data_IF_493526498473
#
_entry.id   IF_493526498473
#
_cell.length_a   1.000
_cell.length_b   1.000
_cell.length_c   1.000
_cell.angle_alpha   90.00
_cell.angle_beta   90.00
_cell.angle_gamma   90.00
#
_symmetry.space_group_name_H-M   'P 1'
#
loop_
_entity.id
_entity.type
_entity.pdbx_description
1 polymer ?
#
# COMPACT_ATOMS: atom_id res chain seq x y z
N UNK A 1 -5.41 -5.20 14.78
CA UNK A 1 -4.20 -5.08 13.91
C UNK A 1 -3.42 -6.29 13.43
N UNK A 2 -3.51 -6.23 11.87
CA UNK A 2 -2.99 -7.21 11.29
C UNK A 2 -1.94 -6.94 10.13
N UNK A 3 -1.14 -7.83 10.05
CA UNK A 3 0.18 -7.94 9.16
C UNK A 3 0.17 -8.92 7.98
N UNK A 4 0.64 -8.53 6.93
CA UNK A 4 1.01 -9.86 6.11
C UNK A 4 1.44 -9.40 4.31
N UNK A 5 2.35 -9.97 4.15
CA UNK A 5 3.41 -9.85 2.64
C UNK A 5 2.14 -9.16 1.48
N UNK A 6 2.24 -8.55 0.90
CA UNK A 6 1.32 -8.54 -0.86
C UNK A 6 0.76 -9.66 -1.33
N UNK A 7 2.09 -10.12 -0.95
CA UNK A 7 1.69 -11.88 -2.10
C UNK A 7 0.54 -12.59 -1.01
N UNK A 8 0.90 -12.63 0.37
CA UNK A 8 -0.07 -13.16 1.15
C UNK A 8 -1.23 -12.42 1.11
N UNK A 9 -1.46 -11.41 0.93
CA UNK A 9 -3.12 -10.85 0.85
C UNK A 9 -3.62 -11.37 -0.10
N UNK A 10 -2.91 -11.10 -1.74
CA UNK A 10 -3.39 -11.05 -2.88
C UNK A 10 -3.91 -12.99 -3.27
N UNK A 11 -3.00 -13.81 -2.48
CA UNK A 11 -3.68 -15.23 -2.17
C UNK A 11 -5.16 -15.22 -1.63
N UNK A 12 -5.12 -14.54 -0.51
CA UNK A 12 -6.37 -14.82 0.56
C UNK A 12 -7.29 -14.16 0.22
N UNK A 13 -6.99 -13.00 -0.80
CA UNK A 13 -8.27 -12.59 -1.98
C UNK A 13 -8.84 -13.36 -3.04
N UNK A 14 -7.50 -14.21 -3.71
CA UNK A 14 -8.05 -14.75 -4.97
C UNK A 14 -8.76 -16.37 -4.24
N UNK A 15 -8.14 -16.64 -2.89
CA UNK A 15 -9.07 -17.74 -2.76
C UNK A 15 -10.61 -17.80 -2.03
N UNK A 16 -10.83 -16.15 -1.95
CA UNK A 16 -12.28 -15.77 -1.40
C UNK A 16 -13.39 -16.22 -2.44
N UNK A 17 -14.50 -17.48 -1.88
CA UNK A 17 -15.32 -17.62 -2.92
C UNK A 17 -16.38 -16.27 -2.84
N UNK A 18 -16.81 -16.26 -1.48
CA UNK A 18 -18.07 -15.26 -1.37
C UNK A 18 -17.42 -14.48 -0.25
N UNK A 19 -18.47 -13.46 0.00
CA UNK A 19 -18.16 -12.01 1.00
C UNK A 19 -18.57 -12.92 2.58
N UNK A 20 -18.67 -14.07 2.79
CA UNK A 20 -18.84 -14.16 3.90
C UNK A 20 -17.62 -15.42 4.29
N UNK A 21 -16.80 -15.83 3.31
CA UNK A 21 -15.54 -16.56 3.69
C UNK A 21 -14.66 -15.75 4.58
N UNK A 22 -14.18 -16.43 5.72
CA UNK A 22 -13.06 -15.67 6.31
C UNK A 22 -11.68 -15.37 5.61
N UNK A 23 -11.51 -13.92 5.94
CA UNK A 23 -10.47 -13.37 5.28
C UNK A 23 -9.03 -12.55 6.36
N UNK A 24 -8.23 -12.22 6.38
CA UNK A 24 -7.32 -11.73 6.98
C UNK A 24 -7.53 -10.39 7.32
N UNK A 25 -8.08 -9.59 6.15
CA UNK A 25 -8.51 -8.05 6.42
C UNK A 25 -10.10 -7.67 6.80
N UNK A 26 -10.52 -7.43 7.92
CA UNK A 26 -11.60 -6.82 8.06
C UNK A 26 -12.64 -5.96 6.84
N UNK A 27 -13.73 -6.05 6.71
CA UNK A 27 -14.70 -5.26 6.08
C UNK A 27 -15.05 -3.82 6.82
N UNK A 28 -14.06 -3.45 7.43
CA UNK A 28 -14.22 -2.04 8.47
C UNK A 28 -13.55 -1.06 8.05
N UNK A 29 -13.35 0.42 8.55
CA UNK A 29 -12.87 1.11 8.35
C UNK A 29 -11.47 1.06 8.83
N UNK A 30 -10.27 1.99 8.72
CA UNK A 30 -9.13 1.59 9.04
C UNK A 30 -8.31 2.52 8.18
N UNK A 31 -6.79 2.33 8.87
CA UNK A 31 -5.58 2.94 8.05
C UNK A 31 -4.32 1.54 7.80
N UNK A 32 -4.13 1.89 6.80
CA UNK A 32 -2.53 0.92 6.35
C UNK A 32 -1.28 1.36 5.98
N UNK A 33 -0.30 0.58 6.32
CA UNK A 33 0.68 1.14 5.61
C UNK A 33 1.62 0.09 4.58
N UNK A 34 2.21 0.45 3.74
CA UNK A 34 3.28 -0.52 3.16
C UNK A 34 4.38 -0.20 3.53
N UNK A 35 5.43 -1.43 4.14
CA UNK A 35 6.45 -1.10 4.17
C UNK A 35 7.43 -2.33 3.73
N UNK A 36 8.94 -2.28 4.26
CA UNK A 36 10.03 -2.82 3.68
C UNK A 36 10.19 -3.66 4.75
N UNK A 37 10.49 -5.02 4.40
CA UNK A 37 10.59 -5.89 5.33
C UNK A 37 12.12 -5.87 5.89
N UNK A 38 12.34 -6.63 6.99
CA UNK A 38 13.99 -6.65 7.33
C UNK A 38 14.99 -7.10 5.93
N UNK A 39 15.81 -6.30 5.83
CA UNK A 39 16.67 -7.21 5.38
C UNK A 39 16.57 -6.76 3.81
N UNK A 40 15.68 -6.30 2.78
CA UNK A 40 15.40 -6.04 1.87
C UNK A 40 15.97 -4.82 1.58
N UNK A 41 16.70 -5.04 0.40
CA UNK A 41 17.27 -3.66 -0.33
C UNK A 41 15.58 -3.04 -1.16
N UNK A 42 15.94 -2.03 -1.75
CA UNK A 42 14.84 -1.78 -2.21
C UNK A 42 15.69 -0.79 -3.73
N UNK A 43 15.06 -1.47 -4.71
CA UNK A 43 15.29 -0.87 -6.28
C UNK A 43 14.14 -0.99 -6.55
N UNK A 44 13.77 -0.10 -7.60
CA UNK A 44 12.88 0.11 -8.60
C UNK A 44 12.77 -0.06 -10.05
N UNK A 45 11.84 -0.52 -10.40
CA UNK A 45 11.63 -0.69 -11.88
C UNK A 45 11.15 -0.14 -12.62
N UNK A 46 11.45 0.29 -13.99
CA UNK A 46 10.39 1.37 -15.21
C UNK A 46 9.74 0.66 -15.29
N UNK A 47 8.78 -0.39 -14.58
CA UNK A 47 7.81 -0.63 -15.35
C UNK A 47 6.29 -1.29 -14.01
N UNK A 48 5.13 -1.24 -14.39
CA UNK A 48 4.19 -1.65 -13.60
C UNK A 48 3.64 -3.22 -14.28
N UNK A 49 3.99 -4.40 -13.87
CA UNK A 49 3.47 -5.81 -14.03
C UNK A 49 1.83 -5.22 -14.28
N UNK A 50 1.04 -5.35 -15.58
CA UNK A 50 0.03 -5.12 -16.01
C UNK A 50 -0.39 -4.06 -16.40
N UNK A 51 0.45 -2.84 -16.24
CA UNK A 51 0.34 -1.12 -16.15
C UNK A 51 1.11 -0.20 -16.85
N UNK A 52 1.56 -1.10 -18.14
CA UNK A 52 2.84 -0.44 -18.98
C UNK A 52 2.22 1.47 -19.21
N UNK A 53 3.35 2.06 -18.99
CA UNK A 53 3.14 3.50 -19.16
C UNK A 53 2.31 4.24 -17.91
N UNK A 54 1.98 3.39 -17.00
CA UNK A 54 1.59 4.17 -15.36
C UNK A 54 2.77 4.16 -14.34
N UNK A 55 3.62 4.30 -15.16
CA UNK A 55 5.15 4.66 -13.97
C UNK A 55 5.74 6.10 -13.92
N UNK A 56 6.22 5.80 -12.87
CA UNK A 56 6.67 7.29 -12.23
C UNK A 56 8.05 7.16 -12.81
N UNK A 57 9.01 7.95 -12.93
CA UNK A 57 10.73 7.66 -13.76
C UNK A 57 11.47 7.59 -12.21
N UNK A 58 12.15 6.53 -12.65
CA UNK A 58 13.08 5.86 -11.52
C UNK A 58 13.69 7.03 -11.14
N UNK A 59 14.29 8.06 -11.32
CA UNK A 59 15.22 9.55 -10.57
C UNK A 59 14.24 9.86 -10.00
N UNK A 60 12.82 9.75 -10.19
CA UNK A 60 11.78 11.16 -9.23
C UNK A 60 11.80 9.96 -8.23
N UNK A 61 11.34 8.60 -7.78
CA UNK A 61 11.32 7.50 -7.15
C UNK A 61 12.37 7.76 -5.84
N UNK A 62 13.51 7.38 -6.80
CA UNK A 62 14.75 7.35 -5.72
C UNK A 62 15.19 8.97 -4.88
N UNK A 63 14.80 10.61 -5.92
CA UNK A 63 15.34 11.43 -5.01
C UNK A 63 14.27 11.44 -3.98
N UNK A 64 12.48 10.88 -4.18
CA UNK A 64 11.58 11.27 -3.27
C UNK A 64 11.72 9.88 -1.73
N UNK A 65 12.62 8.72 -1.78
CA UNK A 65 13.03 7.95 -0.70
C UNK A 65 13.66 8.63 -0.02
N UNK A 66 12.81 7.84 1.48
CA UNK A 66 13.93 8.08 2.69
C UNK A 66 14.13 6.85 3.00
N UNK A 67 15.85 7.17 3.37
CA UNK A 67 16.57 5.85 3.09
C UNK A 67 16.14 5.66 4.78
N UNK A 68 16.06 6.31 5.85
CA UNK A 68 15.99 6.49 7.42
C UNK A 68 14.73 5.52 7.72
N UNK A 69 13.66 4.95 6.77
CA UNK A 69 12.30 4.77 7.08
C UNK A 69 12.03 3.65 6.57
N UNK A 70 11.35 2.70 6.59
CA UNK A 70 11.16 1.74 6.27
C UNK A 70 9.35 1.52 5.45
N UNK A 71 8.62 2.63 5.87
CA UNK A 71 7.51 3.01 5.47
C UNK A 71 7.47 3.80 3.81
N UNK A 72 6.88 2.83 2.88
CA UNK A 72 6.84 3.31 1.28
C UNK A 72 5.26 4.17 1.51
N UNK A 73 4.34 3.63 2.19
CA UNK A 73 2.99 4.47 1.54
C UNK A 73 2.27 4.45 2.77
N UNK A 74 1.17 5.16 2.69
CA UNK A 74 0.32 5.21 4.11
C UNK A 74 -1.06 5.47 3.43
N UNK A 75 -2.27 4.72 3.40
CA UNK A 75 -3.19 4.83 3.18
C UNK A 75 -4.58 4.56 4.32
N UNK A 76 -5.69 5.48 3.58
CA UNK A 76 -6.88 4.66 4.29
C UNK A 76 -8.27 4.16 3.58
N UNK A 77 -9.05 3.70 4.31
CA UNK A 77 -9.94 2.43 3.79
C UNK A 77 -11.53 3.71 4.88
N UNK A 78 -11.73 4.60 4.06
CA UNK A 78 -13.33 4.66 4.44
C UNK A 78 -14.47 4.41 4.03
N UNK A 79 -14.39 3.34 2.92
CA UNK A 79 -15.78 2.87 2.50
C UNK A 79 -16.33 2.31 3.41
N UNK A 80 -17.68 2.05 3.16
CA UNK A 80 -18.64 0.57 3.16
C UNK A 80 -18.41 -0.35 3.73
N UNK A 81 -17.57 -0.95 3.08
CA UNK A 81 -16.49 -2.47 3.28
C UNK A 81 -14.78 -2.15 3.40
N UNK A 82 -14.88 -1.16 3.84
CA UNK A 82 -13.53 -0.73 4.63
C UNK A 82 -12.59 -1.48 3.65
N UNK A 83 -11.52 -1.83 4.98
CA UNK A 83 -10.06 -2.32 4.51
C UNK A 83 -10.45 -3.21 3.87
N UNK A 84 -11.14 -4.61 3.71
CA UNK A 84 -11.19 -5.23 2.79
C UNK A 84 -11.59 -5.12 1.49
N UNK A 85 -12.21 -4.00 0.84
CA UNK A 85 -12.62 -3.45 -0.37
C UNK A 85 -11.34 -3.18 -0.87
N UNK A 86 -10.60 -1.71 -0.18
CA UNK A 86 -9.72 -1.01 -0.57
C UNK A 86 -8.29 -1.72 -0.87
N UNK A 87 -7.95 -2.87 0.08
CA UNK A 87 -6.96 -3.32 -0.08
C UNK A 87 -6.86 -4.82 -1.25
N UNK A 88 -8.52 -5.05 -1.59
CA UNK A 88 -8.59 -6.34 -2.53
C UNK A 88 -8.58 -5.12 -3.72
N UNK A 89 -8.89 -4.21 -3.63
CA UNK A 89 -8.45 -3.16 -5.08
C UNK A 89 -7.31 -2.86 -5.66
N UNK A 90 -6.62 -2.71 -4.15
CA UNK A 90 -5.13 -2.13 -3.98
C UNK A 90 -4.38 -3.32 -4.90
N UNK A 91 -4.43 -4.83 -4.49
CA UNK A 91 -3.82 -5.82 -4.30
C UNK A 91 -3.93 -6.43 -6.49
N UNK A 92 -5.72 -5.84 -6.59
CA UNK A 92 -5.68 -6.15 -8.01
C UNK A 92 -5.14 -5.33 -9.26
N UNK A 93 -5.23 -4.26 -8.42
CA UNK A 93 -4.14 -3.01 -9.36
C UNK A 93 -2.91 -3.71 -9.50
N UNK A 94 -1.87 -4.19 -8.61
CA UNK A 94 -0.65 -4.55 -8.76
C UNK A 94 -0.70 -6.05 -9.52
N UNK A 95 -1.38 -6.86 -8.98
CA UNK A 95 -1.21 -8.87 -9.47
C UNK A 95 -2.08 -8.54 -10.49
N UNK A 96 -3.47 -8.07 -10.60
CA UNK A 96 -4.05 -8.51 -11.82
C UNK A 96 -4.85 -7.48 -12.65
N UNK A 97 -4.15 -6.56 -13.28
CA UNK A 97 -4.49 -5.57 -14.35
C UNK A 97 -6.11 -5.07 -14.07
N UNK A 98 -6.42 -5.28 -12.41
CA UNK A 98 -7.73 -4.71 -12.47
C UNK A 98 -7.85 -3.06 -12.58
N UNK A 99 -8.80 -2.91 -11.67
CA UNK A 99 -9.18 -1.20 -11.71
C UNK A 99 -8.02 -0.45 -11.42
N UNK A 100 -8.24 0.96 -11.87
CA UNK A 100 -7.38 2.00 -11.37
C UNK A 100 -7.14 2.21 -10.00
N UNK A 101 -6.60 2.25 -9.46
CA UNK A 101 -5.76 2.34 -8.06
C UNK A 101 -4.97 3.67 -8.12
N UNK A 102 -4.73 5.12 -7.83
CA UNK A 102 -4.40 6.15 -8.17
C UNK A 102 -3.57 6.36 -6.93
N UNK A 103 -3.75 6.17 -5.58
CA UNK A 103 -3.08 6.01 -4.27
C UNK A 103 -1.85 4.92 -4.31
N UNK A 104 -0.65 5.19 -4.20
CA UNK A 104 0.28 3.90 -3.49
C UNK A 104 0.41 3.10 -4.87
N UNK A 105 0.39 3.27 -6.34
CA UNK A 105 0.56 2.97 -6.91
C UNK A 105 2.40 2.46 -7.47
N UNK A 106 3.02 3.64 -7.18
CA UNK A 106 4.74 3.61 -6.85
C UNK A 106 5.05 2.09 -6.44
N UNK A 107 4.34 1.65 -5.19
CA UNK A 107 4.67 0.24 -4.71
C UNK A 107 4.95 -0.76 -5.62
N UNK A 108 4.45 -0.89 -6.97
CA UNK A 108 4.34 -1.95 -7.57
C UNK A 108 5.35 -1.86 -8.77
N UNK A 109 6.26 -0.73 -7.95
CA UNK A 109 7.65 -0.51 -8.97
C UNK A 109 8.63 -0.71 -8.51
N UNK A 110 8.49 -1.57 -7.09
CA UNK A 110 9.74 -1.81 -6.32
C UNK A 110 9.68 -3.23 -6.60
N UNK A 111 11.27 -3.30 -7.10
CA UNK A 111 11.38 -4.66 -7.44
C UNK A 111 10.93 -5.80 -6.15
N UNK A 112 10.39 -7.00 -6.79
CA UNK A 112 10.23 -7.50 -5.65
C UNK A 112 9.25 -7.07 -4.46
N UNK A 113 7.97 -6.48 -5.01
CA UNK A 113 7.11 -5.59 -4.47
C UNK A 113 6.41 -6.95 -3.76
N UNK A 114 6.16 -8.43 -3.98
CA UNK A 114 5.28 -8.98 -3.24
C UNK A 114 5.60 -9.51 -1.91
N UNK A 115 6.53 -9.22 -1.36
CA UNK A 115 7.72 -9.56 -0.05
C UNK A 115 7.63 -8.39 0.94
N UNK A 116 7.08 -7.11 0.05
CA UNK A 116 6.55 -5.98 0.65
C UNK A 116 5.67 -6.53 1.56
N UNK A 117 5.23 -5.65 3.10
CA UNK A 117 4.77 -5.74 3.92
C UNK A 117 3.50 -5.22 4.06
N UNK A 118 2.24 -5.42 4.27
CA UNK A 118 0.51 -4.49 4.34
C UNK A 118 0.61 -4.82 5.89
N UNK A 119 0.26 -3.03 6.91
CA UNK A 119 0.01 -3.74 8.30
C UNK A 119 -1.16 -2.84 8.22
N UNK A 120 -2.29 -3.04 8.54
CA UNK A 120 -3.65 -2.58 8.60
C UNK A 120 -4.38 -2.37 10.64
N UNK A 121 -4.62 -1.38 10.55
CA UNK A 121 -5.61 -1.40 12.08
C UNK A 121 -7.16 -0.83 11.97
N UNK A 122 -8.03 -1.36 12.66
CA UNK A 122 -9.43 -1.07 12.25
C UNK A 122 -9.52 0.33 13.37
N UNK A 123 -10.20 1.66 12.73
CA UNK A 123 -10.48 2.57 13.38
C UNK A 123 -11.31 3.45 12.69
N UNK A 124 -12.04 3.97 12.87
CA UNK A 124 -13.51 4.81 12.83
C UNK A 124 -13.46 5.88 12.41
N UNK A 125 -12.31 6.95 12.93
CA UNK A 125 -11.95 8.37 11.91
C UNK A 125 -10.29 7.81 11.52
N UNK A 126 -10.57 7.13 10.58
CA UNK A 126 -9.52 7.08 9.54
C UNK A 126 -8.92 8.12 8.87
N UNK A 127 -9.70 8.89 8.40
CA UNK A 127 -9.21 10.03 8.16
C UNK A 127 -8.43 11.15 8.74
N UNK A 128 -8.60 11.07 10.03
CA UNK A 128 -8.07 11.95 11.26
C UNK A 128 -6.66 11.32 11.17
N UNK A 129 -6.88 9.97 11.29
CA UNK A 129 -5.42 9.01 11.66
C UNK A 129 -4.80 8.60 10.39
N UNK A 130 -5.26 8.95 9.50
CA UNK A 130 -4.55 8.71 8.18
C UNK A 130 -3.21 10.63 8.05
N UNK A 131 -4.13 11.63 8.30
CA UNK A 131 -3.61 12.73 8.28
C UNK A 131 -2.41 12.75 9.47
N UNK A 132 -2.73 12.82 10.52
CA UNK A 132 -1.54 12.41 11.83
C UNK A 132 -0.55 11.60 11.04
N UNK A 133 -1.23 10.38 10.76
CA UNK A 133 0.62 9.74 10.42
C UNK A 133 1.09 10.17 9.48
N UNK A 134 0.31 10.77 8.69
CA UNK A 134 1.68 11.54 7.44
C UNK A 134 2.03 13.17 8.00
N UNK A 135 1.50 13.63 8.65
CA UNK A 135 2.21 14.71 8.94
C UNK A 135 3.24 14.51 9.92
N UNK A 136 2.97 12.91 11.18
CA UNK A 136 4.47 13.05 11.79
C UNK A 136 5.11 12.67 10.97
N UNK A 137 5.09 11.75 9.88
CA UNK A 137 5.88 11.50 8.89
C UNK A 137 6.86 12.55 8.42
N UNK A 138 6.09 13.45 7.92
CA UNK A 138 6.47 14.86 7.24
C UNK A 138 7.45 15.60 8.22
N UNK A 139 7.09 15.45 9.15
CA UNK A 139 7.65 16.56 10.46
C UNK A 139 8.84 15.90 10.51
N UNK A 140 9.00 14.47 10.67
CA UNK A 140 10.53 13.88 11.05
C UNK A 140 11.12 13.76 10.50
N UNK A 141 10.71 13.49 8.71
CA UNK A 141 11.43 13.07 7.46
C UNK A 141 11.83 14.28 6.58
N UNK A 142 10.89 15.34 6.45
CA UNK A 142 10.82 16.22 5.89
C UNK A 142 9.81 16.45 4.12
N UNK A 143 9.41 15.47 4.23
CA UNK A 143 8.96 14.79 3.35
C UNK A 143 7.38 13.68 3.38
N UNK A 144 6.60 13.15 2.66
CA UNK A 144 5.78 12.18 3.06
C UNK A 144 6.53 10.78 2.41
N UNK A 145 5.83 9.58 2.81
CA UNK A 145 6.57 8.40 1.89
C UNK A 145 6.96 8.34 0.74
N UNK A 146 7.21 7.81 0.01
CA UNK A 146 7.61 7.91 -1.42
C UNK A 146 6.49 7.44 -2.75
N UNK A 147 5.21 6.95 -1.96
CA UNK A 147 4.24 6.46 -2.60
C UNK A 147 3.27 7.33 -2.44
N UNK A 148 3.28 8.56 -0.94
CA UNK A 148 1.98 9.22 -1.53
C UNK A 148 2.79 10.79 -2.08
N UNK A 149 2.08 10.59 -2.97
CA UNK A 149 2.57 12.08 -3.75
C UNK A 149 1.60 13.11 -3.53
N UNK A 150 1.07 13.37 -2.56
CA UNK A 150 0.08 14.69 -2.36
C UNK A 150 -0.37 15.09 -1.18
N UNK A 151 -0.08 16.26 -1.01
CA UNK A 151 -0.72 16.79 0.57
C UNK A 151 -0.54 18.20 1.08
#
# INVERSE_FOLDING_TARGET
MGEATLAELWDDFCGQKDIEDPHLVPAKKGVYCIRIPAGMEVTFKDTIDNHPGATYPIERLEAKRVPASDILYIGKANGEKGLFQRLRQYMRYGFDAGNNHRGGRAIFQVEGYENLICRWCVCENCEDKERLLLENFKRKYGTYPIANWRK
#
